data_IF_267885592069
#
_entry.id   IF_267885592069
#
_cell.length_a   1.000
_cell.length_b   1.000
_cell.length_c   1.000
_cell.angle_alpha   90.00
_cell.angle_beta   90.00
_cell.angle_gamma   90.00
#
_symmetry.space_group_name_H-M   'P 1'
#
loop_
_entity.id
_entity.type
_entity.pdbx_description
1 polymer ?
#
# COMPACT_ATOMS: atom_id res chain seq x y z
N UNK A 1 11.15 0.76 -9.49
CA UNK A 1 10.82 -0.38 -10.73
C UNK A 1 9.63 -1.36 -10.52
N UNK A 2 8.52 -1.93 -10.49
CA UNK A 2 7.64 -2.98 -9.78
C UNK A 2 8.30 -3.77 -9.07
N UNK A 3 9.05 -4.67 -9.64
CA UNK A 3 10.26 -5.53 -8.93
C UNK A 3 10.89 -5.01 -7.73
N UNK A 4 11.69 -3.89 -7.91
CA UNK A 4 12.66 -3.08 -6.90
C UNK A 4 11.66 -2.70 -5.90
N UNK A 5 10.41 -1.93 -6.40
CA UNK A 5 9.55 -1.44 -5.17
C UNK A 5 8.92 -2.51 -4.44
N UNK A 6 8.90 -3.63 -4.91
CA UNK A 6 8.30 -4.67 -3.92
C UNK A 6 9.63 -5.54 -3.12
N UNK A 7 10.93 -5.50 -3.54
CA UNK A 7 11.60 -5.83 -3.03
C UNK A 7 12.50 -5.07 -1.77
N UNK A 8 12.68 -3.72 -2.18
CA UNK A 8 12.51 -2.73 -1.21
C UNK A 8 11.86 -2.11 -0.10
N UNK A 9 10.62 -3.03 -0.12
CA UNK A 9 9.71 -3.04 0.87
C UNK A 9 9.10 -3.99 1.16
N UNK A 10 9.91 -5.02 0.94
CA UNK A 10 9.59 -6.24 1.91
C UNK A 10 9.51 -6.23 3.17
N UNK A 11 10.45 -5.82 3.55
CA UNK A 11 11.16 -5.60 5.18
C UNK A 11 9.95 -4.79 5.89
N UNK A 12 9.11 -3.74 5.53
CA UNK A 12 8.37 -2.97 5.93
C UNK A 12 6.95 -3.83 6.40
N UNK A 13 7.04 -4.04 5.13
CA UNK A 13 5.19 -5.10 5.47
C UNK A 13 5.51 -6.57 5.91
N UNK A 14 6.54 -7.15 6.17
CA UNK A 14 7.12 -7.90 7.32
C UNK A 14 6.66 -7.64 8.68
N UNK A 15 7.92 -6.62 8.90
CA UNK A 15 7.46 -5.63 10.33
C UNK A 15 6.32 -5.43 10.55
N UNK A 16 5.26 -4.19 9.72
CA UNK A 16 3.73 -4.49 9.53
C UNK A 16 3.20 -5.63 10.14
N UNK A 17 3.01 -6.76 9.42
CA UNK A 17 2.60 -8.03 10.07
C UNK A 17 3.24 -8.37 11.32
N UNK A 18 4.39 -8.22 12.01
CA UNK A 18 4.41 -8.73 12.48
C UNK A 18 4.23 -7.84 14.17
N UNK A 19 4.10 -6.70 13.76
CA UNK A 19 3.29 -5.70 14.26
C UNK A 19 1.88 -6.28 14.94
N UNK A 20 1.70 -6.17 13.74
CA UNK A 20 0.19 -6.46 13.76
C UNK A 20 -0.34 -7.79 14.83
N UNK A 21 0.18 -8.98 14.38
CA UNK A 21 0.46 -10.41 15.19
C UNK A 21 0.58 -9.51 17.02
N UNK A 22 1.90 -8.80 17.38
CA UNK A 22 2.44 -8.48 19.01
C UNK A 22 1.03 -7.37 19.25
N UNK A 23 0.26 -6.23 18.59
CA UNK A 23 -0.77 -5.90 19.09
C UNK A 23 -2.26 -6.99 18.97
N UNK A 24 -2.19 -7.56 18.61
CA UNK A 24 -3.19 -8.62 18.66
C UNK A 24 -4.48 -8.04 17.76
N UNK A 25 -4.09 -7.26 16.61
CA UNK A 25 -4.72 -6.55 15.57
C UNK A 25 -5.15 -7.39 15.15
N UNK A 26 -6.13 -8.43 14.48
CA UNK A 26 -6.43 -9.45 13.46
C UNK A 26 -6.66 -8.62 11.96
N UNK A 27 -5.62 -8.03 12.01
CA UNK A 27 -4.99 -7.00 10.59
C UNK A 27 -3.90 -7.52 9.51
N UNK A 28 -4.10 -7.95 8.25
CA UNK A 28 -3.18 -8.23 7.42
C UNK A 28 -2.80 -7.76 6.57
N UNK A 29 -1.14 -7.88 5.98
CA UNK A 29 -0.87 -6.61 5.16
C UNK A 29 -0.18 -7.35 3.85
N UNK A 30 -0.49 -6.90 2.70
CA UNK A 30 -0.37 -8.15 1.43
C UNK A 30 0.01 -6.94 0.81
N UNK A 31 1.08 -7.03 -0.67
CA UNK A 31 1.56 -6.19 -1.85
C UNK A 31 0.07 -6.84 -2.56
N UNK A 32 -0.43 -5.45 -3.44
CA UNK A 32 -1.12 -5.92 -4.52
C UNK A 32 -0.51 -4.77 -5.77
N UNK A 33 -1.08 -5.11 -6.39
CA UNK A 33 -0.51 -4.24 -8.17
C UNK A 33 -1.78 -3.75 -8.52
N UNK A 34 -2.02 -2.58 -8.26
CA UNK A 34 -3.07 -1.57 -9.02
C UNK A 34 -2.80 -0.93 -9.66
N UNK A 35 -3.64 -1.11 -11.34
CA UNK A 35 -3.45 -0.65 -12.53
C UNK A 35 -4.04 0.86 -12.57
N UNK A 36 -3.84 1.78 -12.72
CA UNK A 36 -4.58 2.94 -12.60
C UNK A 36 -4.99 2.73 -14.73
N UNK A 37 -6.34 2.87 -15.06
CA UNK A 37 -6.81 3.35 -15.86
C UNK A 37 -7.62 4.37 -16.31
N UNK A 38 -8.19 4.52 -17.48
CA UNK A 38 -9.36 5.66 -17.46
C UNK A 38 -10.70 5.14 -16.85
N UNK A 39 -11.05 4.09 -17.27
CA UNK A 39 -12.05 3.29 -16.47
C UNK A 39 -12.52 3.30 -15.17
N UNK A 40 -11.49 2.86 -14.23
CA UNK A 40 -11.05 2.72 -13.49
C UNK A 40 -9.48 3.22 -12.54
N UNK A 41 -10.14 4.71 -12.20
CA UNK A 41 -8.58 5.94 -11.69
C UNK A 41 -8.14 5.17 -10.69
N UNK A 42 -7.15 5.32 -10.18
CA UNK A 42 -6.83 5.33 -9.00
C UNK A 42 -6.65 6.79 -8.23
N UNK A 43 -7.08 6.44 -6.88
CA UNK A 43 -7.36 7.50 -5.83
C UNK A 43 -5.95 7.92 -5.93
N UNK A 44 -5.68 9.38 -5.78
CA UNK A 44 -4.76 10.33 -5.75
C UNK A 44 -3.43 9.77 -4.43
N UNK A 45 -4.27 9.37 -3.75
CA UNK A 45 -3.78 8.83 -2.36
C UNK A 45 -2.33 7.59 -2.00
N UNK A 46 -2.76 6.80 -2.80
CA UNK A 46 -2.37 5.74 -3.60
C UNK A 46 -1.06 5.67 -4.32
N UNK A 47 -1.22 7.11 -5.15
CA UNK A 47 -0.61 7.37 -5.99
C UNK A 47 0.81 8.56 -5.73
N UNK A 48 2.16 8.09 -6.22
CA UNK A 48 3.40 8.63 -5.99
C UNK A 48 3.23 10.03 -6.12
N UNK A 49 3.90 10.67 -5.22
CA UNK A 49 3.71 12.04 -5.28
C UNK A 49 3.98 12.94 -6.23
N UNK A 50 5.22 12.31 -6.75
CA UNK A 50 5.74 13.30 -8.08
C UNK A 50 4.18 12.78 -9.50
N UNK A 51 3.28 12.13 -9.39
CA UNK A 51 2.41 11.70 -10.06
C UNK A 51 0.95 12.22 -9.73
N UNK A 52 0.91 12.72 -8.39
CA UNK A 52 -0.53 13.40 -8.69
C UNK A 52 -1.00 14.68 -8.88
N UNK A 53 0.07 15.42 -9.84
CA UNK A 53 0.00 16.58 -10.56
C UNK A 53 -0.13 16.66 -11.87
N UNK A 54 0.45 15.60 -12.32
CA UNK A 54 1.16 15.20 -13.59
C UNK A 54 -0.06 15.08 -14.52
N UNK A 55 0.05 15.22 -15.69
CA UNK A 55 -0.92 14.73 -16.70
C UNK A 55 -1.05 13.03 -16.98
N UNK A 56 -1.49 12.77 -16.45
CA UNK A 56 -1.97 11.11 -16.32
C UNK A 56 -1.61 10.08 -17.25
N UNK A 57 -0.20 9.62 -17.79
CA UNK A 57 0.10 8.74 -18.55
C UNK A 57 -0.69 7.47 -18.14
N UNK A 58 -2.13 7.08 -18.77
CA UNK A 58 -2.65 5.52 -19.04
C UNK A 58 -1.90 4.55 -19.42
N UNK A 59 -2.27 3.25 -19.47
CA UNK A 59 -2.18 2.71 -18.46
C UNK A 59 -0.77 2.78 -17.33
N UNK A 60 -1.19 2.72 -15.83
CA UNK A 60 0.01 2.49 -15.32
C UNK A 60 -0.32 1.56 -13.79
N UNK A 61 0.49 0.68 -13.88
CA UNK A 61 0.34 -0.33 -12.54
C UNK A 61 1.57 0.34 -11.50
N UNK A 62 1.07 0.54 -10.06
CA UNK A 62 1.58 0.80 -9.21
C UNK A 62 1.47 -0.57 -8.36
N UNK A 63 2.99 -0.83 -7.20
CA UNK A 63 2.73 -1.14 -6.02
C UNK A 63 1.98 -0.77 -4.85
N UNK A 64 0.78 -1.21 -4.57
CA UNK A 64 -0.13 -0.87 -3.30
C UNK A 64 0.32 -1.80 -2.07
N UNK A 65 -0.38 -1.80 -1.12
CA UNK A 65 -0.75 -2.60 0.09
C UNK A 65 -1.85 -2.60 0.40
N UNK A 66 -2.76 -3.86 0.33
CA UNK A 66 -4.01 -3.92 0.64
C UNK A 66 -4.07 -4.40 2.27
N UNK A 67 -4.78 -3.77 3.66
CA UNK A 67 -4.83 -3.93 4.72
C UNK A 67 -5.83 -4.50 4.65
N UNK A 68 -5.86 -5.82 5.29
CA UNK A 68 -7.30 -6.64 5.68
C UNK A 68 -7.46 -6.84 7.33
N UNK A 69 -8.45 -5.88 7.24
CA UNK A 69 -8.97 -6.20 9.22
C UNK A 69 -10.03 -7.44 9.19
N UNK A 70 -9.38 -8.25 9.01
CA UNK A 70 -10.62 -9.61 9.57
C UNK A 70 -11.22 -9.34 10.70
N UNK A 71 -11.00 -8.70 11.64
CA UNK A 71 -12.02 -8.34 12.97
C UNK A 71 -13.30 -7.40 12.72
N UNK A 72 -13.14 -6.43 11.93
CA UNK A 72 -14.03 -5.31 11.41
C UNK A 72 -14.64 -5.76 10.11
N UNK A 73 -13.93 -6.74 8.94
CA UNK A 73 -14.46 -7.04 8.26
C UNK A 73 -14.14 -6.30 6.96
N UNK A 74 -13.10 -5.19 6.89
CA UNK A 74 -12.80 -3.75 6.11
C UNK A 74 -11.23 -4.27 5.43
N UNK A 75 -11.53 -3.70 3.94
CA UNK A 75 -10.01 -4.16 4.09
C UNK A 75 -9.72 -2.29 3.02
N UNK A 76 -8.30 -2.11 3.20
CA UNK A 76 -7.71 -0.44 3.16
C UNK A 76 -6.91 -0.94 1.37
N UNK A 77 -6.84 0.54 0.77
CA UNK A 77 -5.58 0.44 0.41
C UNK A 77 -4.93 1.27 0.33
N UNK A 78 -3.18 1.06 0.64
CA UNK A 78 -2.06 2.32 0.90
C UNK A 78 -1.29 2.15 0.33
N UNK A 79 -0.85 3.35 0.30
CA UNK A 79 0.42 3.60 -0.67
C UNK A 79 1.82 2.82 0.18
N UNK A 80 2.66 2.82 -0.42
CA UNK A 80 4.06 1.90 0.13
C UNK A 80 4.80 3.67 0.90
N UNK A 81 4.31 4.94 0.90
CA UNK A 81 4.53 6.01 1.67
C UNK A 81 3.74 5.82 2.86
N UNK A 82 2.67 6.11 2.67
CA UNK A 82 1.49 5.50 3.96
C UNK A 82 1.87 4.38 4.78
N UNK A 83 1.91 3.30 4.48
CA UNK A 83 2.65 2.14 5.02
C UNK A 83 4.02 2.48 5.86
N UNK A 84 4.95 2.81 5.48
CA UNK A 84 5.90 3.00 6.36
C UNK A 84 6.14 4.42 7.11
N UNK A 85 5.35 5.41 6.76
CA UNK A 85 4.65 6.63 7.64
C UNK A 85 3.93 6.02 9.20
N UNK A 86 2.86 4.91 8.73
CA UNK A 86 2.13 4.51 9.93
C UNK A 86 2.97 3.62 10.31
N UNK A 87 3.90 2.66 10.13
CA UNK A 87 4.71 1.60 11.03
C UNK A 87 6.00 2.54 11.75
N UNK A 88 6.40 4.03 11.24
CA UNK A 88 6.85 4.33 12.31
C UNK A 88 5.98 5.11 13.46
N UNK A 89 4.69 5.10 13.98
CA UNK A 89 3.72 5.77 14.36
C UNK A 89 3.48 4.32 15.42
N UNK A 90 3.54 3.33 15.25
CA UNK A 90 3.45 1.57 15.72
C UNK A 90 4.30 1.31 15.98
N UNK A 91 5.72 1.82 15.83
CA UNK A 91 7.03 1.61 16.72
C UNK A 91 7.31 2.07 17.80
#
# INVERSE_FOLDING_TARGET
SLRDDLWGNVVFLKEANAISVELNKKVQFQFVLLTDTLYSPLPPELLPTDQRDESRTFPKTIVAVEVQDTKNGATHYWSLEKLRQRLTLMR
#
